data_IF_396931625532
#
_entry.id   IF_396931625532
#
_cell.length_a   1.000
_cell.length_b   1.000
_cell.length_c   1.000
_cell.angle_alpha   90.00
_cell.angle_beta   90.00
_cell.angle_gamma   90.00
#
_symmetry.space_group_name_H-M   'P 1'
#
loop_
_entity.id
_entity.type
_entity.pdbx_description
1 polymer ?
#
# COMPACT_ATOMS: atom_id res chain seq x y z
N UNK A 1 47.23 -38.53 28.14
CA UNK A 1 47.22 -37.56 26.82
C UNK A 1 45.72 -37.91 26.53
N UNK A 2 44.50 -37.57 26.95
CA UNK A 2 43.56 -37.80 26.50
C UNK A 2 43.29 -37.26 26.00
N UNK A 3 42.49 -37.02 24.24
CA UNK A 3 41.90 -36.62 23.75
C UNK A 3 40.57 -36.14 23.71
N UNK A 4 40.37 -34.84 24.26
CA UNK A 4 38.77 -34.51 24.42
C UNK A 4 38.38 -33.60 23.30
N UNK A 5 37.55 -34.47 22.77
CA UNK A 5 35.54 -33.88 21.94
C UNK A 5 35.74 -32.90 20.89
N UNK A 6 35.35 -33.45 19.99
CA UNK A 6 34.04 -33.21 19.59
C UNK A 6 33.02 -31.87 20.05
N UNK A 7 33.32 -31.25 18.75
CA UNK A 7 32.62 -30.70 18.27
C UNK A 7 31.25 -30.44 18.67
N UNK A 8 30.84 -29.14 18.56
CA UNK A 8 29.25 -28.66 17.55
C UNK A 8 27.72 -29.24 18.07
N UNK A 9 27.12 -28.03 19.14
CA UNK A 9 25.71 -28.55 19.40
C UNK A 9 25.36 -26.83 19.81
N UNK A 10 25.03 -26.24 18.83
CA UNK A 10 23.75 -25.99 18.68
C UNK A 10 22.89 -24.91 19.66
N UNK A 11 22.68 -23.68 20.27
CA UNK A 11 22.01 -22.91 21.17
C UNK A 11 21.06 -21.64 20.30
N UNK A 12 20.38 -22.32 19.26
CA UNK A 12 19.71 -21.05 18.62
C UNK A 12 18.48 -20.43 19.43
N UNK A 13 19.22 -19.25 19.88
CA UNK A 13 18.04 -18.04 20.69
C UNK A 13 17.17 -17.65 19.45
N UNK A 14 15.82 -17.86 19.26
CA UNK A 14 14.85 -17.43 18.66
C UNK A 14 14.07 -15.91 19.69
N UNK A 15 14.72 -14.88 19.13
CA UNK A 15 13.84 -13.72 19.28
C UNK A 15 13.45 -13.28 18.03
N UNK A 16 12.72 -12.88 17.84
CA UNK A 16 11.72 -12.31 16.95
C UNK A 16 10.52 -11.24 17.25
N UNK A 17 11.12 -10.10 17.06
CA UNK A 17 10.54 -8.88 16.96
C UNK A 17 9.33 -8.86 15.87
N UNK A 18 7.90 -9.04 16.38
CA UNK A 18 6.57 -9.28 15.58
C UNK A 18 6.29 -7.54 15.06
N UNK A 19 7.29 -7.49 14.03
CA UNK A 19 6.58 -6.13 13.04
C UNK A 19 4.96 -6.65 13.00
N UNK A 20 4.26 -6.32 13.29
CA UNK A 20 3.03 -5.59 12.91
C UNK A 20 3.14 -4.47 12.06
N UNK A 21 3.90 -5.20 10.87
CA UNK A 21 3.58 -4.29 9.39
C UNK A 21 2.07 -4.39 9.08
N UNK A 22 1.04 -3.64 9.11
CA UNK A 22 -0.28 -3.79 8.69
C UNK A 22 -0.13 -3.45 7.02
N UNK A 23 -0.51 -4.95 6.20
CA UNK A 23 -0.65 -4.81 5.01
C UNK A 23 -2.14 -4.98 4.54
N UNK A 24 -2.93 -4.11 5.91
CA UNK A 24 -3.85 -3.55 4.84
C UNK A 24 -3.53 -2.97 3.92
N UNK A 25 -3.53 -3.40 2.34
CA UNK A 25 -4.28 -3.16 1.25
C UNK A 25 -4.01 -2.28 0.06
N UNK A 26 -2.38 -2.13 -0.08
CA UNK A 26 -2.33 -1.87 -1.50
C UNK A 26 -1.48 -2.73 -2.08
N UNK A 27 -2.14 -3.87 -1.81
CA UNK A 27 -1.85 -5.27 -2.39
C UNK A 27 -3.02 -5.64 -3.71
N UNK A 28 -3.14 -5.16 -4.71
CA UNK A 28 -3.31 -5.08 -5.80
C UNK A 28 -3.13 -3.86 -6.83
N UNK A 29 -2.40 -4.08 -7.66
CA UNK A 29 -2.28 -3.09 -8.38
C UNK A 29 -3.36 -3.35 -9.75
N UNK A 30 -4.43 -1.92 -9.49
CA UNK A 30 -4.97 -1.27 -10.24
C UNK A 30 -3.35 -0.24 -10.62
N UNK A 31 -2.70 -1.04 -12.01
CA UNK A 31 -2.06 -0.39 -12.51
C UNK A 31 -2.14 1.09 -12.60
N UNK A 32 -3.57 2.14 -12.77
CA UNK A 32 -4.05 3.44 -12.73
C UNK A 32 -4.14 3.95 -11.40
N UNK A 33 -4.54 3.29 -10.29
CA UNK A 33 -4.66 3.80 -9.48
C UNK A 33 -2.64 3.98 -8.38
N UNK A 34 -1.95 2.88 -9.15
CA UNK A 34 -0.67 3.43 -9.16
C UNK A 34 -0.10 4.21 -9.37
N UNK A 35 -0.56 4.50 -10.62
CA UNK A 35 0.18 6.37 -11.47
C UNK A 35 -0.16 7.24 -10.32
N UNK A 36 -1.25 7.00 -9.83
CA UNK A 36 -1.56 8.46 -9.37
C UNK A 36 -1.08 8.59 -8.12
N UNK A 37 -0.86 6.92 -7.17
CA UNK A 37 0.04 7.24 -6.30
C UNK A 37 1.59 7.79 -6.30
N UNK A 38 2.06 7.40 -7.95
CA UNK A 38 3.04 7.85 -7.76
C UNK A 38 3.29 9.56 -8.30
N UNK A 39 2.21 10.02 -9.05
CA UNK A 39 2.11 10.83 -9.05
C UNK A 39 2.39 12.13 -7.99
N UNK A 40 1.47 11.45 -6.68
CA UNK A 40 1.13 12.14 -5.60
C UNK A 40 2.09 12.22 -4.69
N UNK A 41 3.28 11.43 -4.71
CA UNK A 41 4.39 10.75 -4.19
C UNK A 41 5.37 11.97 -4.42
N UNK A 42 5.34 12.10 -6.17
CA UNK A 42 6.24 12.95 -6.80
C UNK A 42 6.19 14.29 -6.10
N UNK A 43 4.81 14.71 -6.20
CA UNK A 43 4.61 16.09 -6.12
C UNK A 43 4.32 16.66 -4.65
N UNK A 44 5.30 15.41 -3.34
CA UNK A 44 5.36 15.94 -2.38
C UNK A 44 4.57 15.60 -0.88
N UNK A 45 3.39 14.89 -1.72
CA UNK A 45 2.14 14.45 -0.39
C UNK A 45 2.77 13.21 -0.39
N UNK A 46 2.76 12.60 1.30
CA UNK A 46 3.08 12.01 1.99
C UNK A 46 2.21 11.94 2.99
N UNK A 47 2.29 10.19 3.70
CA UNK A 47 1.78 9.74 4.84
C UNK A 47 2.13 10.77 6.38
N UNK A 48 3.87 10.92 6.22
CA UNK A 48 4.31 11.47 6.88
C UNK A 48 5.14 13.01 6.37
N UNK A 49 4.52 13.77 5.09
CA UNK A 49 4.94 14.89 4.62
C UNK A 49 5.13 16.26 5.72
N UNK A 50 6.59 16.82 5.74
CA UNK A 50 6.77 17.88 6.73
C UNK A 50 5.92 18.92 6.33
N UNK A 51 5.37 19.04 5.13
CA UNK A 51 5.15 19.82 4.84
C UNK A 51 3.32 20.10 4.83
N UNK A 52 2.35 19.64 5.39
CA UNK A 52 1.64 19.37 5.95
C UNK A 52 0.43 18.68 4.69
N UNK A 53 0.91 18.31 4.41
CA UNK A 53 0.59 17.75 2.45
C UNK A 53 -0.26 16.37 2.61
N UNK A 54 -1.02 15.86 3.31
CA UNK A 54 -1.86 14.89 3.30
C UNK A 54 -2.01 14.15 1.86
N UNK A 55 -1.25 12.76 2.01
CA UNK A 55 -1.46 12.04 0.28
C UNK A 55 -2.95 11.48 0.00
N UNK A 56 -3.59 11.51 1.34
CA UNK A 56 -4.78 10.58 0.77
C UNK A 56 -5.40 12.08 0.25
N UNK A 57 -5.60 12.83 1.79
CA UNK A 57 -6.95 13.49 1.60
C UNK A 57 -6.68 14.71 0.83
N UNK A 58 -5.20 15.28 0.57
CA UNK A 58 -5.04 16.67 -0.46
C UNK A 58 -4.70 15.98 -1.88
N UNK A 59 -4.39 14.73 -2.02
CA UNK A 59 -4.00 14.28 -3.79
C UNK A 59 -4.77 13.16 -4.10
N UNK A 60 -5.00 11.93 -3.52
CA UNK A 60 -5.55 10.70 -4.02
C UNK A 60 -7.09 10.80 -3.84
N UNK A 61 -7.36 11.58 -3.21
CA UNK A 61 -9.13 11.76 -3.19
C UNK A 61 -9.13 12.19 -4.44
N UNK A 62 -9.45 13.50 -4.31
CA UNK A 62 -8.99 15.08 -5.53
C UNK A 62 -9.06 13.95 -7.46
N UNK A 63 -8.00 13.67 -6.83
CA UNK A 63 -7.85 13.08 -8.34
C UNK A 63 -8.63 11.84 -8.31
N UNK A 64 -8.50 11.05 -7.96
CA UNK A 64 -10.00 9.90 -8.12
C UNK A 64 -11.18 10.63 -8.26
N UNK A 65 -11.29 11.98 -7.56
CA UNK A 65 -12.94 12.47 -8.11
C UNK A 65 -12.91 13.19 -9.10
N UNK A 66 -11.62 13.12 -10.32
CA UNK A 66 -11.61 14.35 -11.18
C UNK A 66 -10.92 15.88 -11.21
N UNK A 67 -10.75 15.47 -9.70
CA UNK A 67 -10.39 17.59 -9.75
C UNK A 67 -8.72 17.67 -10.15
N UNK A 68 -8.16 18.28 -10.37
CA UNK A 68 -6.98 18.77 -10.53
C UNK A 68 -6.25 19.49 -9.18
N UNK A 69 -5.04 18.52 -9.06
CA UNK A 69 -4.08 18.72 -7.90
C UNK A 69 -2.88 19.52 -8.09
N UNK A 70 -2.68 20.85 -7.64
CA UNK A 70 -1.53 21.49 -7.84
C UNK A 70 -0.27 20.69 -7.85
N UNK A 71 0.74 20.41 -8.58
CA UNK A 71 1.68 19.67 -9.09
C UNK A 71 1.56 18.75 -9.30
N UNK A 72 0.28 17.88 -9.17
CA UNK A 72 0.03 16.44 -9.86
C UNK A 72 -0.54 16.51 -11.35
N UNK A 73 0.34 15.76 -12.18
CA UNK A 73 -0.50 16.13 -13.82
C UNK A 73 -1.06 14.38 -13.33
N UNK A 74 -2.14 13.96 -13.63
CA UNK A 74 -2.11 12.47 -14.33
C UNK A 74 -3.52 12.87 -15.55
N UNK A 75 -3.79 11.68 -16.16
CA UNK A 75 -4.85 12.16 -17.34
C UNK A 75 -6.25 11.69 -16.81
N UNK A 76 -7.27 11.90 -17.02
CA UNK A 76 -8.46 11.61 -16.47
C UNK A 76 -8.91 10.33 -16.92
N UNK A 77 -8.48 9.62 -17.83
CA UNK A 77 -8.98 8.05 -18.14
C UNK A 77 -8.31 7.86 -17.06
N UNK A 78 -6.97 7.76 -16.44
CA UNK A 78 -6.47 6.89 -15.04
C UNK A 78 -7.08 7.07 -14.59
N UNK A 79 -7.25 8.50 -13.53
CA UNK A 79 -8.25 8.77 -12.80
C UNK A 79 -10.00 7.75 -12.44
N UNK A 80 -10.40 7.71 -13.66
CA UNK A 80 -11.57 6.95 -14.01
C UNK A 80 -11.64 5.41 -14.08
N UNK A 81 -10.18 5.38 -14.69
CA UNK A 81 -10.26 3.49 -14.88
C UNK A 81 -9.42 3.23 -13.22
N UNK A 82 -9.11 3.71 -12.55
CA UNK A 82 -8.92 3.72 -10.76
C UNK A 82 -10.18 3.41 -10.43
N UNK A 83 -11.17 4.23 -10.48
CA UNK A 83 -12.68 4.49 -9.42
C UNK A 83 -12.61 3.10 -9.92
N UNK A 84 -12.60 2.76 -11.43
CA UNK A 84 -13.81 1.65 -11.90
C UNK A 84 -13.16 0.28 -11.14
N UNK A 85 -11.58 0.32 -11.14
CA UNK A 85 -11.50 -1.13 -10.69
C UNK A 85 -11.42 -1.42 -9.51
N UNK A 86 -11.43 0.25 -8.12
CA UNK A 86 -12.19 0.11 -6.88
C UNK A 86 -13.22 0.21 -6.78
N UNK A 87 -13.81 0.11 -7.29
CA UNK A 87 -15.66 0.00 -7.33
C UNK A 87 -15.90 -1.70 -7.73
N UNK A 88 -15.15 -2.52 -8.99
CA UNK A 88 -15.05 -3.72 -8.95
C UNK A 88 -14.57 -4.56 -8.16
N UNK A 89 -13.31 -3.68 -7.40
CA UNK A 89 -13.23 -4.74 -6.39
C UNK A 89 -14.18 -4.39 -5.16
N UNK A 90 -14.41 -3.87 -4.71
CA UNK A 90 -15.13 -3.60 -3.61
C UNK A 90 -16.27 -4.33 -3.16
N UNK A 91 -17.23 -4.48 -4.73
CA UNK A 91 -18.23 -5.29 -5.11
C UNK A 91 -18.16 -6.93 -5.09
N UNK A 92 -16.69 -7.05 -5.85
CA UNK A 92 -16.37 -8.23 -5.24
C UNK A 92 -16.18 -8.98 -3.92
N UNK A 93 -15.59 -7.68 -3.25
CA UNK A 93 -15.37 -8.28 -1.54
C UNK A 93 -16.77 -8.05 -0.82
N UNK A 94 -17.55 -7.77 -1.37
CA UNK A 94 -19.02 -7.23 -0.76
C UNK A 94 -19.89 -8.56 -1.36
N UNK A 95 -19.88 -9.40 -2.19
CA UNK A 95 -20.00 -10.34 -2.90
C UNK A 95 -19.73 -11.85 -2.00
N UNK A 96 -17.93 -11.54 -2.22
CA UNK A 96 -17.70 -12.57 -1.07
C UNK A 96 -18.11 -12.36 0.34
N UNK A 97 -17.90 -11.16 0.85
CA UNK A 97 -19.05 -11.60 2.05
C UNK A 97 -20.29 -11.95 2.57
N UNK A 98 -21.21 -11.53 1.67
CA UNK A 98 -22.49 -11.83 1.45
C UNK A 98 -22.84 -13.21 1.58
N UNK A 99 -21.78 -14.18 0.58
CA UNK A 99 -21.94 -15.66 0.16
C UNK A 99 -21.31 -16.08 1.18
N UNK A 100 -20.51 -15.76 2.19
CA UNK A 100 -20.18 -16.40 3.50
C UNK A 100 -20.77 -16.36 4.94
N UNK A 101 -21.83 -15.57 4.65
CA UNK A 101 -22.61 -15.57 5.69
C UNK A 101 -24.08 -16.18 5.35
#
# INVERSE_FOLDING_TARGET
MSKFYFVFVAAMMLSAPAIYADPQDMSSDSKPCAMIAKACKQAGFGRHSETNKKFWKDCMKPVILGQSVKDVKVDADIAKSCRTDKINRLQQELNEFQNSN
#
